data_IF_221052472600
#
_entry.id   IF_221052472600
#
_cell.length_a   1.000
_cell.length_b   1.000
_cell.length_c   1.000
_cell.angle_alpha   90.00
_cell.angle_beta   90.00
_cell.angle_gamma   90.00
#
_symmetry.space_group_name_H-M   'P 1'
#
loop_
_entity.id
_entity.type
_entity.pdbx_description
1 polymer ?
#
# COMPACT_ATOMS: atom_id res chain seq x y z
N UNK A 1 -19.44 -1.48 11.13
CA UNK A 1 -18.01 -1.76 10.62
C UNK A 1 -18.45 -3.34 11.24
N UNK A 2 -17.92 -4.37 10.07
CA UNK A 2 -17.81 -5.92 10.66
C UNK A 2 -16.69 -6.56 10.18
N UNK A 3 -16.31 -7.53 10.82
CA UNK A 3 -15.25 -8.39 10.05
C UNK A 3 -14.82 -8.42 8.37
N UNK A 4 -16.44 -8.59 8.15
CA UNK A 4 -16.46 -8.73 6.34
C UNK A 4 -16.14 -7.81 5.84
N UNK A 5 -16.08 -6.28 6.33
CA UNK A 5 -15.92 -5.29 5.46
C UNK A 5 -14.29 -5.30 5.91
N UNK A 6 -13.68 -5.88 6.71
CA UNK A 6 -11.80 -5.99 6.60
C UNK A 6 -11.62 -7.32 5.79
N UNK A 7 -12.23 -7.67 5.18
CA UNK A 7 -12.16 -8.76 4.08
C UNK A 7 -12.64 -8.10 2.67
N UNK A 8 -13.21 -6.78 2.94
CA UNK A 8 -13.41 -5.96 1.51
C UNK A 8 -12.12 -5.13 1.67
N UNK A 9 -11.65 -4.42 2.14
CA UNK A 9 -10.50 -3.75 2.50
C UNK A 9 -9.49 -4.87 2.24
N UNK A 10 -9.20 -5.72 3.10
CA UNK A 10 -7.54 -6.45 1.93
C UNK A 10 -7.95 -7.33 0.93
N UNK A 11 -9.05 -7.35 0.28
CA UNK A 11 -9.69 -7.65 -1.27
C UNK A 11 -8.96 -6.28 -2.33
N UNK A 12 -9.42 -4.82 -1.80
CA UNK A 12 -8.66 -3.68 -2.45
C UNK A 12 -7.45 -4.01 -2.49
N UNK A 13 -6.86 -3.75 -1.39
CA UNK A 13 -4.83 -3.98 -0.90
C UNK A 13 -4.72 -5.01 -1.98
N UNK A 14 -5.17 -6.19 -2.38
CA UNK A 14 -5.15 -7.41 -2.91
C UNK A 14 -5.12 -6.57 -4.64
N UNK A 15 -5.65 -6.01 -4.80
CA UNK A 15 -6.13 -4.91 -6.08
C UNK A 15 -4.64 -4.49 -6.48
N UNK A 16 -3.92 -3.83 -5.39
CA UNK A 16 -3.09 -2.91 -5.63
C UNK A 16 -1.35 -3.62 -5.25
N UNK A 17 -1.63 -4.84 -4.58
CA UNK A 17 0.04 -5.77 -3.94
C UNK A 17 -0.26 -7.02 -5.15
N UNK A 18 -1.45 -7.59 -5.67
CA UNK A 18 -0.93 -8.13 -6.25
C UNK A 18 -0.57 -8.00 -7.59
N UNK A 19 0.54 -9.54 -8.22
CA UNK A 19 0.23 -9.03 -9.48
C UNK A 19 -1.43 -9.19 -9.97
N UNK A 20 -1.26 -8.81 -11.38
CA UNK A 20 -1.86 -9.00 -12.43
C UNK A 20 -1.12 -10.32 -12.98
N UNK A 21 -2.19 -10.98 -13.63
CA UNK A 21 -2.03 -12.62 -14.26
C UNK A 21 -0.83 -12.28 -14.58
N UNK A 22 -0.27 -14.20 -14.34
CA UNK A 22 0.96 -14.80 -14.24
C UNK A 22 1.76 -14.57 -13.03
N UNK A 23 1.53 -14.37 -11.50
CA UNK A 23 2.45 -14.54 -10.95
C UNK A 23 3.81 -13.71 -10.62
N UNK A 24 3.52 -12.75 -11.18
CA UNK A 24 4.92 -11.60 -11.51
C UNK A 24 5.44 -11.02 -9.73
N UNK A 25 6.03 -9.73 -10.23
CA UNK A 25 5.83 -9.32 -8.51
C UNK A 25 5.41 -8.14 -8.44
N UNK A 26 4.85 -7.80 -7.31
CA UNK A 26 4.00 -6.33 -7.39
C UNK A 26 4.33 -5.78 -8.16
N UNK A 27 3.45 -4.60 -8.79
CA UNK A 27 3.72 -3.52 -9.89
C UNK A 27 4.11 -2.52 -8.85
N UNK A 28 3.55 -2.36 -7.74
CA UNK A 28 4.46 -1.28 -6.90
C UNK A 28 5.48 -1.54 -6.90
N UNK A 29 6.37 -2.46 -6.50
CA UNK A 29 7.94 -3.14 -6.52
C UNK A 29 8.35 -2.60 -8.06
N UNK A 30 8.34 -2.82 -8.86
CA UNK A 30 8.50 -2.70 -10.09
C UNK A 30 8.68 -0.97 -10.37
N UNK A 31 7.71 -0.56 -9.80
CA UNK A 31 7.16 1.22 -10.09
C UNK A 31 8.00 2.00 -9.28
N UNK A 32 8.19 1.48 -8.31
CA UNK A 32 8.97 2.23 -7.64
C UNK A 32 10.93 1.75 -8.03
N UNK A 33 11.14 0.63 -8.36
CA UNK A 33 12.26 0.63 -9.13
C UNK A 33 11.93 1.55 -10.08
N UNK A 34 11.49 1.42 -11.20
CA UNK A 34 11.57 2.56 -12.17
C UNK A 34 11.60 3.96 -11.83
N UNK A 35 10.73 4.66 -10.69
CA UNK A 35 11.05 5.71 -10.54
C UNK A 35 12.31 6.12 -9.92
N UNK A 36 12.98 5.51 -8.98
CA UNK A 36 14.52 5.49 -8.63
C UNK A 36 15.15 5.40 -10.11
N UNK A 37 14.99 5.06 -10.88
CA UNK A 37 15.68 5.01 -12.32
C UNK A 37 15.40 6.37 -12.93
N UNK A 38 14.18 6.84 -12.94
CA UNK A 38 14.09 7.86 -13.56
C UNK A 38 14.44 9.15 -12.92
N UNK A 39 13.92 8.71 -11.07
CA UNK A 39 14.91 9.72 -10.41
C UNK A 39 16.50 10.47 -10.30
N UNK A 40 17.28 8.82 -10.73
CA UNK A 40 19.15 8.85 -10.53
C UNK A 40 19.33 10.01 -12.26
N UNK A 41 18.49 9.78 -13.34
CA UNK A 41 18.38 10.49 -14.42
C UNK A 41 18.23 12.05 -14.59
N UNK A 42 17.40 12.16 -13.58
CA UNK A 42 16.67 13.77 -13.86
C UNK A 42 17.41 14.05 -12.78
N UNK A 43 17.55 13.81 -11.62
CA UNK A 43 18.16 14.45 -10.45
C UNK A 43 20.17 14.39 -10.45
N UNK A 44 20.70 13.32 -10.96
CA UNK A 44 21.63 13.00 -10.62
C UNK A 44 22.53 13.39 -12.14
N UNK A 45 21.98 12.91 -13.12
CA UNK A 45 22.45 12.87 -14.96
C UNK A 45 21.97 14.41 -15.87
N UNK A 46 20.35 15.12 -15.05
CA UNK A 46 19.99 16.29 -15.16
C UNK A 46 19.29 15.87 -16.57
N UNK A 47 18.75 14.85 -17.22
CA UNK A 47 17.84 14.39 -18.09
C UNK A 47 16.65 14.88 -17.99
N UNK A 48 16.51 16.66 -17.52
CA UNK A 48 15.23 17.54 -17.43
C UNK A 48 14.22 16.51 -18.59
N UNK A 49 14.25 16.12 -19.82
CA UNK A 49 13.21 15.60 -20.40
C UNK A 49 12.27 14.18 -20.17
N UNK A 50 12.84 13.87 -19.21
CA UNK A 50 12.59 12.77 -18.25
C UNK A 50 11.86 13.42 -16.91
N UNK A 51 11.90 14.45 -16.82
CA UNK A 51 11.04 14.74 -15.38
C UNK A 51 9.47 15.07 -15.91
N UNK A 52 8.47 14.78 -16.73
CA UNK A 52 7.36 14.90 -16.45
C UNK A 52 7.42 12.93 -15.78
N UNK A 53 7.64 12.22 -16.57
CA UNK A 53 7.70 10.75 -16.36
C UNK A 53 8.00 10.30 -14.28
N UNK A 54 8.68 11.24 -14.55
CA UNK A 54 9.14 11.29 -13.12
C UNK A 54 7.99 11.24 -12.24
N UNK A 55 7.47 12.43 -12.30
CA UNK A 55 6.48 12.66 -11.52
C UNK A 55 5.28 12.27 -11.82
N UNK A 56 4.58 12.14 -12.97
CA UNK A 56 3.07 11.27 -13.17
C UNK A 56 3.38 9.84 -12.36
N UNK A 57 4.57 9.05 -12.07
CA UNK A 57 5.06 7.86 -12.10
C UNK A 57 4.86 7.92 -10.66
N UNK A 58 5.47 9.30 -9.83
CA UNK A 58 5.86 9.40 -8.12
C UNK A 58 3.93 9.26 -7.73
N UNK A 59 3.00 10.56 -8.64
CA UNK A 59 1.82 10.59 -8.33
C UNK A 59 1.05 9.70 -8.50
N UNK A 60 1.46 8.67 -9.56
CA UNK A 60 0.50 7.11 -9.59
C UNK A 60 0.99 6.38 -8.25
N UNK A 61 2.33 6.48 -7.84
CA UNK A 61 2.52 5.60 -6.50
C UNK A 61 1.68 6.56 -5.29
N UNK A 62 1.92 7.44 -4.86
CA UNK A 62 1.73 7.87 -3.95
C UNK A 62 -0.25 7.42 -3.66
N UNK A 63 -0.80 7.87 -5.24
CA UNK A 63 -2.01 7.44 -4.78
C UNK A 63 -2.79 6.19 -3.89
N UNK A 64 -1.72 5.33 -4.96
CA UNK A 64 -1.89 3.97 -5.00
C UNK A 64 -1.44 3.77 -2.80
N UNK A 65 -0.58 4.17 -2.77
CA UNK A 65 0.18 3.99 -1.28
C UNK A 65 -0.99 4.88 -0.69
N UNK A 66 -2.07 5.76 -0.93
CA UNK A 66 -2.89 6.36 -0.03
C UNK A 66 -3.93 5.73 -0.13
N UNK A 67 -4.16 4.92 -1.02
CA UNK A 67 -5.17 3.68 -1.00
C UNK A 67 -5.01 2.67 0.01
N UNK A 68 -3.15 2.10 -0.19
CA UNK A 68 -3.58 1.23 0.71
C UNK A 68 -3.29 1.54 2.00
N UNK A 69 -2.88 2.63 2.48
CA UNK A 69 -3.05 2.72 3.89
C UNK A 69 -4.21 3.15 4.25
N UNK A 70 -5.18 3.52 3.78
CA UNK A 70 -6.59 3.60 3.95
C UNK A 70 -7.12 2.47 4.62
N UNK A 71 -7.27 1.01 3.14
CA UNK A 71 -7.59 0.19 3.41
C UNK A 71 -6.83 -0.58 5.04
N UNK A 72 -5.60 -0.51 5.04
CA UNK A 72 -4.81 -1.04 6.48
C UNK A 72 -5.22 -0.34 7.35
N UNK A 73 -5.83 0.94 7.68
CA UNK A 73 -6.20 1.75 8.60
C UNK A 73 -7.79 1.05 9.19
N UNK A 74 -8.51 1.02 7.62
CA UNK A 74 -9.63 0.32 8.28
C UNK A 74 -9.92 -0.79 8.68
N UNK A 75 -9.18 -1.92 8.20
CA UNK A 75 -8.58 -3.73 9.03
C UNK A 75 -8.01 -3.01 10.14
N UNK A 76 -7.83 -2.65 10.30
CA UNK A 76 -7.02 -2.42 11.88
C UNK A 76 -7.86 -2.09 12.83
N UNK A 77 -8.50 -0.71 12.67
CA UNK A 77 -9.76 -0.52 13.14
C UNK A 77 -10.75 -1.44 13.62
N UNK A 78 -11.35 -2.02 12.28
CA UNK A 78 -12.09 -3.09 12.90
C UNK A 78 -11.35 -4.68 13.56
N UNK A 79 -10.43 -4.77 13.44
CA UNK A 79 -9.64 -5.45 14.74
C UNK A 79 -9.72 -5.11 16.26
N UNK A 80 -9.28 -3.54 16.17
CA UNK A 80 -9.02 -3.00 17.53
C UNK A 80 -10.30 -3.03 18.03
N UNK A 81 -11.36 -3.23 17.49
CA UNK A 81 -12.53 -2.84 18.24
C UNK A 81 -13.12 -4.21 18.76
N UNK A 82 -12.76 -5.08 18.26
CA UNK A 82 -12.41 -6.82 18.16
C UNK A 82 -11.85 -6.89 20.16
N UNK A 83 -10.34 -6.40 19.61
CA UNK A 83 -9.35 -6.80 20.43
C UNK A 83 -9.62 -5.94 21.81
N UNK A 84 -10.35 -4.79 21.54
CA UNK A 84 -11.10 -3.95 22.88
C UNK A 84 -12.01 -4.85 23.84
N UNK A 85 -12.51 -5.50 23.34
CA UNK A 85 -13.73 -6.52 24.00
C UNK A 85 -13.44 -7.75 24.81
N UNK A 86 -11.90 -8.25 24.73
CA UNK A 86 -11.10 -9.24 25.52
C UNK A 86 -11.43 -8.51 27.06
N UNK A 87 -11.73 -9.92 27.70
CA UNK A 87 -11.99 -9.90 29.15
C UNK A 87 -11.24 -9.74 29.74
N UNK A 88 -10.93 -8.83 31.02
CA UNK A 88 -9.48 -8.67 31.84
C UNK A 88 -9.43 -10.17 32.38
N UNK A 89 -9.68 -10.86 32.12
CA UNK A 89 -9.78 -12.01 33.07
C UNK A 89 -9.08 -13.26 31.86
N UNK A 90 -9.04 -12.68 30.54
CA UNK A 90 -8.25 -13.36 29.28
C UNK A 90 -6.75 -12.65 29.21
N UNK A 91 -6.89 -11.63 30.16
CA UNK A 91 -5.16 -10.97 29.78
C UNK A 91 -4.42 -12.04 30.85
N UNK A 92 -3.68 -12.83 30.35
CA UNK A 92 -2.82 -13.78 30.73
C UNK A 92 -1.63 -12.73 31.01
N UNK A 93 -1.10 -12.60 33.13
CA UNK A 93 -0.26 -11.98 33.58
C UNK A 93 -0.38 -10.92 34.04
N UNK A 94 -1.04 -10.64 35.36
CA UNK A 94 -0.54 -9.62 35.74
C UNK A 94 0.61 -10.96 37.26
#
# INVERSE_FOLDING_TARGET
MSLIHAVDELDKMRGHLNDREHHNPPEIRNDILKLHDLAMDVVNHGMKGRAPALFDLATEIEDQLSDLSEALENIQEAIDKLTDLQPESLRWGD
#
